data_IF_703973594952
#
_entry.id   IF_703973594952
#
_cell.length_a   1.000
_cell.length_b   1.000
_cell.length_c   1.000
_cell.angle_alpha   90.00
_cell.angle_beta   90.00
_cell.angle_gamma   90.00
#
_symmetry.space_group_name_H-M   'P 1'
#
loop_
_entity.id
_entity.type
_entity.pdbx_description
1 polymer ?
#
# COMPACT_ATOMS: atom_id res chain seq x y z
N UNK A 1 -8.89 46.44 -8.38
CA UNK A 1 -9.14 45.39 -8.82
C UNK A 1 -7.63 44.64 -9.66
N UNK A 2 -6.81 45.43 -10.41
CA UNK A 2 -5.75 44.80 -10.72
C UNK A 2 -5.34 43.48 -9.62
N UNK A 3 -4.88 44.54 -8.57
CA UNK A 3 -4.06 43.59 -8.06
C UNK A 3 -4.91 42.63 -6.98
N UNK A 4 -6.25 42.28 -7.25
CA UNK A 4 -6.86 41.19 -6.65
C UNK A 4 -6.83 39.89 -8.00
N UNK A 5 -6.95 40.74 -9.08
CA UNK A 5 -6.65 39.41 -10.32
C UNK A 5 -5.57 39.33 -10.19
N UNK A 6 -4.07 39.82 -10.12
CA UNK A 6 -2.62 38.97 -10.16
C UNK A 6 -2.69 37.80 -8.87
N UNK A 7 -3.81 38.56 -8.04
CA UNK A 7 -3.53 37.59 -6.91
C UNK A 7 -4.16 36.29 -7.34
N UNK A 8 -5.06 36.06 -7.46
CA UNK A 8 -5.63 35.04 -7.91
C UNK A 8 -5.31 34.39 -9.70
N UNK A 9 -4.30 34.86 -9.98
CA UNK A 9 -3.24 34.47 -11.02
C UNK A 9 -2.56 33.73 -10.74
N UNK A 10 -1.73 34.19 -9.55
CA UNK A 10 -0.51 33.71 -8.89
C UNK A 10 -1.00 32.67 -8.09
N UNK A 11 -2.52 32.60 -7.34
CA UNK A 11 -2.42 31.40 -6.58
C UNK A 11 -3.67 30.50 -7.65
N UNK A 12 -3.85 30.59 -8.74
CA UNK A 12 -3.85 29.78 -9.74
C UNK A 12 -2.75 29.23 -10.43
N UNK A 13 -1.93 29.90 -10.92
CA UNK A 13 -0.66 29.55 -11.27
C UNK A 13 0.18 28.17 -10.34
N UNK A 14 0.14 28.82 -9.01
CA UNK A 14 0.65 27.83 -7.96
C UNK A 14 -0.26 26.46 -7.72
N UNK A 15 -1.56 26.61 -7.39
CA UNK A 15 -2.11 25.55 -7.18
C UNK A 15 -2.45 24.52 -8.59
N UNK A 16 -1.87 25.43 -10.02
CA UNK A 16 -1.82 24.74 -11.14
C UNK A 16 -0.74 23.62 -11.03
N UNK A 17 0.60 24.49 -10.93
CA UNK A 17 1.97 23.77 -10.68
C UNK A 17 1.84 22.74 -9.77
N UNK A 18 1.09 23.05 -8.51
CA UNK A 18 1.43 22.01 -7.34
C UNK A 18 0.56 20.74 -7.40
N UNK A 19 -0.82 20.65 -8.44
CA UNK A 19 -1.78 19.95 -9.11
C UNK A 19 -1.25 19.42 -10.36
N UNK A 20 -0.76 20.05 -11.29
CA UNK A 20 -0.63 19.19 -12.42
C UNK A 20 -2.12 19.03 -13.04
N UNK A 21 -2.95 19.33 -13.15
CA UNK A 21 -4.31 19.01 -13.43
C UNK A 21 -4.41 18.52 -14.63
N UNK A 22 -3.94 19.09 -15.50
CA UNK A 22 -4.16 19.46 -17.13
C UNK A 22 -3.00 18.55 -17.76
N UNK A 23 -1.98 17.51 -16.94
CA UNK A 23 -1.38 16.58 -17.67
C UNK A 23 -2.31 16.00 -18.03
N UNK A 24 -1.96 14.93 -19.28
CA UNK A 24 -2.39 14.23 -19.72
C UNK A 24 -3.12 12.48 -18.64
N UNK A 25 -3.42 11.65 -18.48
CA UNK A 25 -3.75 10.43 -17.81
C UNK A 25 -2.75 9.84 -17.99
N UNK A 26 -2.40 8.66 -17.17
CA UNK A 26 -1.92 7.95 -17.66
C UNK A 26 -2.43 6.64 -18.00
N UNK A 27 -2.32 5.94 -19.19
CA UNK A 27 -3.07 4.88 -20.00
C UNK A 27 -3.72 4.25 -18.66
N UNK A 28 -4.99 3.97 -19.25
CA UNK A 28 -5.99 2.89 -18.27
C UNK A 28 -5.63 1.70 -18.52
N UNK A 29 -4.82 0.87 -19.29
CA UNK A 29 -3.81 -0.14 -19.68
C UNK A 29 -3.05 -0.46 -18.42
N UNK A 30 -2.76 0.71 -18.10
CA UNK A 30 -1.49 0.50 -16.88
C UNK A 30 -2.07 0.13 -15.41
N UNK A 31 -1.82 -0.71 -14.55
CA UNK A 31 -2.88 -0.90 -13.54
C UNK A 31 -2.21 0.01 -12.35
N UNK A 32 -3.55 0.39 -11.67
CA UNK A 32 -3.06 1.48 -10.26
C UNK A 32 -2.76 0.02 -9.21
N UNK A 33 -1.74 0.31 -8.44
CA UNK A 33 -1.47 -0.15 -6.90
C UNK A 33 -1.08 0.75 -6.06
N UNK A 34 -2.39 0.55 -4.98
CA UNK A 34 -2.88 1.78 -4.53
C UNK A 34 -2.20 1.23 -2.97
N UNK A 35 -1.40 1.90 -2.27
CA UNK A 35 -0.44 1.90 -0.81
C UNK A 35 -1.16 2.45 0.34
N UNK A 36 -2.07 1.74 0.81
CA UNK A 36 -2.90 2.17 2.49
C UNK A 36 -1.97 1.68 3.56
N UNK A 37 -2.09 2.01 4.76
CA UNK A 37 -1.56 1.47 6.12
C UNK A 37 -2.81 1.12 6.98
N UNK A 38 -3.24 2.51 7.50
CA UNK A 38 -4.44 1.98 8.21
C UNK A 38 -5.44 2.92 8.20
N UNK A 39 -6.70 2.16 8.28
CA UNK A 39 -7.77 2.51 8.04
C UNK A 39 -9.10 3.28 9.57
N UNK A 40 -8.66 4.55 9.66
CA UNK A 40 -8.89 4.81 11.09
C UNK A 40 -9.08 6.27 11.27
N UNK A 41 -10.36 6.95 12.55
CA UNK A 41 -9.75 8.32 12.77
C UNK A 41 -8.32 9.08 13.10
N UNK A 42 -8.30 9.95 12.66
CA UNK A 42 -7.32 10.58 12.99
C UNK A 42 -7.13 10.88 14.23
N UNK A 43 -6.28 11.22 15.52
CA UNK A 43 -5.91 10.76 16.62
C UNK A 43 -5.11 12.60 16.53
N UNK A 44 -5.66 13.35 17.55
CA UNK A 44 -5.17 14.74 17.57
C UNK A 44 -4.31 14.71 18.25
N UNK A 45 -3.41 15.59 17.53
CA UNK A 45 -1.76 15.92 17.57
C UNK A 45 -0.41 14.89 17.77
N UNK A 46 -1.02 13.67 17.18
CA UNK A 46 -0.41 12.19 16.67
C UNK A 46 0.42 12.26 15.21
N UNK A 47 1.58 11.81 15.11
CA UNK A 47 2.29 12.13 14.29
C UNK A 47 1.96 11.94 12.93
N UNK A 48 1.43 10.16 13.13
CA UNK A 48 0.92 9.49 11.86
C UNK A 48 -0.14 9.66 11.68
N UNK A 49 -0.70 10.70 11.15
CA UNK A 49 -2.28 11.02 10.97
C UNK A 49 -2.02 10.78 8.95
N UNK A 50 -0.86 10.82 8.56
CA UNK A 50 -0.44 11.02 7.22
C UNK A 50 -0.76 9.36 6.72
N UNK A 51 -0.83 8.67 7.79
CA UNK A 51 -0.78 6.71 7.76
C UNK A 51 -2.36 6.36 8.03
N UNK A 52 -3.07 7.27 8.49
CA UNK A 52 -4.66 7.14 8.86
C UNK A 52 -5.60 7.88 8.06
N UNK A 53 -6.23 6.55 7.16
CA UNK A 53 -7.09 7.16 6.08
C UNK A 53 -8.50 6.97 6.96
N UNK A 54 -9.62 8.16 6.73
CA UNK A 54 -10.45 7.83 7.89
C UNK A 54 -11.25 6.66 7.28
N UNK A 55 -12.01 6.39 7.76
CA UNK A 55 -13.30 5.45 7.29
C UNK A 55 -14.10 6.04 5.82
N UNK A 56 -14.44 6.93 6.12
CA UNK A 56 -15.63 7.55 5.41
C UNK A 56 -15.10 8.25 4.33
N UNK A 57 -13.61 8.79 4.26
CA UNK A 57 -12.68 8.84 3.00
C UNK A 57 -12.33 8.05 2.35
N UNK A 58 -11.88 6.94 2.80
CA UNK A 58 -11.14 5.57 1.94
C UNK A 58 -12.67 4.84 1.60
N UNK A 59 -14.30 5.09 1.84
CA UNK A 59 -15.21 4.72 1.50
C UNK A 59 -15.83 5.95 0.36
N UNK A 60 -15.60 6.76 0.64
CA UNK A 60 -15.69 7.62 -0.99
C UNK A 60 -14.86 7.69 -2.13
N UNK A 61 -13.80 6.67 -1.40
CA UNK A 61 -12.20 6.18 -2.82
C UNK A 61 -12.52 4.88 -3.60
N UNK A 62 -13.46 3.97 -2.62
CA UNK A 62 -13.53 2.26 -3.21
C UNK A 62 -15.39 2.66 -3.81
N UNK A 63 -16.13 3.17 -3.58
CA UNK A 63 -17.54 4.04 -4.68
C UNK A 63 -17.10 4.51 -5.45
N UNK A 64 -16.08 5.79 -5.22
CA UNK A 64 -15.48 6.33 -6.65
C UNK A 64 -15.24 5.36 -7.71
N UNK A 65 -14.04 4.74 -7.12
CA UNK A 65 -13.45 3.33 -8.39
C UNK A 65 -14.26 2.40 -8.90
N UNK A 66 -15.54 2.21 -7.89
CA UNK A 66 -16.79 1.54 -8.41
C UNK A 66 -17.37 2.43 -9.63
N UNK A 67 -17.42 3.44 -9.25
CA UNK A 67 -18.58 3.78 -9.85
C UNK A 67 -17.84 4.21 -11.37
N UNK A 68 -16.69 4.92 -11.31
CA UNK A 68 -15.61 4.84 -12.55
C UNK A 68 -15.47 3.46 -13.51
N UNK A 69 -15.79 2.04 -13.58
CA UNK A 69 -16.12 1.11 -14.22
C UNK A 69 -14.56 0.73 -13.86
N UNK A 70 -13.67 0.78 -12.16
CA UNK A 70 -12.41 0.07 -12.30
C UNK A 70 -12.52 -1.12 -11.59
N UNK A 71 -11.60 -2.08 -11.87
CA UNK A 71 -11.93 -3.63 -11.81
C UNK A 71 -10.58 -4.16 -10.60
N UNK A 72 -11.38 -4.23 -9.29
CA UNK A 72 -10.21 -4.68 -8.04
C UNK A 72 -9.72 -5.78 -8.11
N UNK A 73 -8.78 -6.07 -8.33
CA UNK A 73 -7.80 -7.42 -8.07
C UNK A 73 -7.09 -7.42 -6.88
N UNK A 74 -6.45 -8.45 -6.45
CA UNK A 74 -5.37 -8.73 -5.76
C UNK A 74 -4.08 -8.47 -6.76
N UNK A 75 -2.77 -8.56 -5.56
CA UNK A 75 -1.53 -8.68 -6.24
C UNK A 75 -1.12 -9.76 -6.83
N UNK A 76 -1.81 -11.14 -6.16
CA UNK A 76 -1.76 -12.66 -6.89
C UNK A 76 -2.54 -12.06 -8.32
N UNK A 77 -3.76 -12.02 -8.30
CA UNK A 77 -4.89 -11.88 -9.32
C UNK A 77 -4.36 -10.70 -10.72
N UNK A 78 -2.94 -9.73 -10.22
CA UNK A 78 -2.53 -9.15 -11.23
C UNK A 78 -1.56 -9.46 -11.57
N UNK A 79 -0.63 -10.52 -11.11
CA UNK A 79 0.13 -10.66 -11.52
C UNK A 79 -0.16 -12.32 -12.54
N UNK A 80 -0.91 -12.93 -12.37
CA UNK A 80 -1.35 -13.89 -12.96
C UNK A 80 -2.12 -13.08 -14.44
N UNK A 81 -2.44 -12.06 -14.29
CA UNK A 81 -3.51 -11.41 -15.76
C UNK A 81 -2.35 -10.01 -15.61
N UNK A 82 -1.85 -9.81 -16.03
CA UNK A 82 -0.62 -9.03 -16.54
C UNK A 82 -0.58 -8.64 -17.65
N UNK A 83 -1.29 -7.70 -18.03
CA UNK A 83 -1.20 -7.29 -19.74
C UNK A 83 -2.59 -8.09 -20.50
N UNK A 84 -3.47 -8.96 -20.07
CA UNK A 84 -4.45 -9.25 -20.07
C UNK A 84 -5.69 -8.53 -18.75
N UNK A 85 -5.48 -7.89 -17.77
CA UNK A 85 -6.54 -7.05 -17.29
C UNK A 85 -7.01 -6.55 -18.03
N UNK A 86 -8.56 -5.82 -18.22
CA UNK A 86 -9.38 -4.82 -18.48
C UNK A 86 -8.40 -3.54 -18.07
N UNK A 87 -9.20 -2.57 -19.04
CA UNK A 87 -9.05 -1.09 -18.54
C UNK A 87 -9.32 -0.93 -17.06
N UNK A 88 -8.65 -0.11 -16.53
CA UNK A 88 -9.23 0.37 -15.13
C UNK A 88 -9.01 -0.90 -13.90
N UNK A 89 -7.99 -1.39 -14.14
CA UNK A 89 -7.49 -2.60 -13.14
C UNK A 89 -6.93 -1.65 -11.96
N UNK A 90 -7.54 -1.87 -10.52
CA UNK A 90 -6.31 -1.32 -9.47
C UNK A 90 -6.50 -2.56 -8.58
N UNK A 91 -5.46 -2.75 -7.63
CA UNK A 91 -4.81 -3.37 -6.76
C UNK A 91 -4.89 -2.35 -5.49
N UNK A 92 -5.54 -2.78 -4.50
CA UNK A 92 -5.34 -1.89 -3.07
C UNK A 92 -4.93 -2.50 -2.46
N UNK A 93 -3.26 -2.05 -1.95
CA UNK A 93 -2.79 -2.49 -0.77
C UNK A 93 -2.41 -2.08 0.72
N UNK A 94 -2.54 -2.92 1.56
CA UNK A 94 -2.57 -2.76 3.07
C UNK A 94 -0.98 -2.64 3.38
N UNK A 95 0.03 -2.16 4.05
CA UNK A 95 1.08 -2.43 4.85
C UNK A 95 1.01 -2.80 6.65
N UNK A 96 1.42 -3.87 6.63
CA UNK A 96 1.96 -3.88 8.36
C UNK A 96 0.87 -4.45 9.12
N UNK A 97 -0.54 -5.01 8.75
CA UNK A 97 -1.05 -5.67 8.99
C UNK A 97 -2.29 -5.58 10.51
N UNK A 98 -2.19 -3.60 10.26
CA UNK A 98 -3.59 -3.40 11.70
C UNK A 98 -4.51 -3.79 11.14
N UNK A 99 -4.98 -3.50 12.59
CA UNK A 99 -6.66 -4.76 13.14
C UNK A 99 -7.34 -3.54 12.22
N UNK A 100 -7.78 -1.95 12.45
CA UNK A 100 -8.32 -1.63 11.47
C UNK A 100 -8.32 -1.82 9.83
N UNK A 101 -7.66 -2.93 9.69
CA UNK A 101 -7.89 -3.70 8.23
C UNK A 101 -9.02 -4.44 8.14
N UNK A 102 -9.39 -5.11 9.31
CA UNK A 102 -10.57 -5.39 9.59
C UNK A 102 -11.62 -5.07 9.90
N UNK A 103 -11.28 -3.93 11.12
CA UNK A 103 -12.27 -3.40 11.65
C UNK A 103 -13.44 -2.71 10.90
N UNK A 104 -12.30 -1.75 9.91
CA UNK A 104 -13.08 -0.91 9.27
C UNK A 104 -13.11 -1.02 7.79
N UNK A 105 -11.84 -0.94 7.14
CA UNK A 105 -11.20 -1.50 6.19
C UNK A 105 -12.53 -2.66 5.06
N UNK A 106 -12.43 -3.80 5.67
CA UNK A 106 -13.02 -5.19 5.32
C UNK A 106 -14.70 -4.90 5.16
N UNK A 107 -15.15 -4.33 5.72
CA UNK A 107 -16.88 -3.85 5.47
C UNK A 107 -16.93 -3.46 4.45
N UNK A 108 -16.46 -2.21 3.81
CA UNK A 108 -16.17 -0.97 3.08
C UNK A 108 -15.71 -2.12 2.11
N UNK A 109 -14.85 -2.97 1.53
CA UNK A 109 -14.30 -3.89 1.38
C UNK A 109 -15.26 -5.06 0.67
N UNK A 110 -16.19 -5.67 1.11
CA UNK A 110 -16.84 -6.27 1.54
C UNK A 110 -18.65 -5.81 0.61
N UNK A 111 -19.11 -4.31 0.90
CA UNK A 111 -20.02 -3.97 0.57
C UNK A 111 -19.97 -3.57 -1.34
N UNK A 112 -18.82 -3.24 -1.14
CA UNK A 112 -18.29 -3.11 -3.36
C UNK A 112 -17.66 -4.04 -3.43
N UNK A 113 -17.13 -5.51 -3.04
CA UNK A 113 -16.66 -6.16 -3.57
C UNK A 113 -15.51 -6.17 -4.25
N UNK A 114 -15.07 -5.53 -3.43
CA UNK A 114 -13.74 -4.73 -3.50
C UNK A 114 -12.32 -5.70 -3.24
N UNK A 115 -11.42 -6.49 -4.16
CA UNK A 115 -10.35 -6.95 -3.53
C UNK A 115 -9.65 -6.08 -3.09
N UNK A 116 -8.81 -6.65 -2.16
CA UNK A 116 -7.29 -5.99 -1.27
C UNK A 116 -5.91 -7.00 -1.04
N UNK A 117 -4.80 -6.82 -0.92
CA UNK A 117 -3.44 -7.40 -0.41
C UNK A 117 -3.38 -7.24 0.84
N UNK A 118 -3.04 -7.65 1.57
CA UNK A 118 -2.53 -7.14 3.17
C UNK A 118 -1.35 -7.52 3.08
N UNK A 119 -0.27 -6.88 3.13
CA UNK A 119 1.10 -7.30 3.30
C UNK A 119 1.14 -7.23 5.31
N UNK A 120 1.45 -8.23 5.86
CA UNK A 120 1.68 -8.74 7.16
C UNK A 120 2.99 -8.86 7.37
N UNK A 121 3.30 -8.40 8.71
CA UNK A 121 4.68 -8.53 9.76
C UNK A 121 3.90 -9.70 10.36
N UNK A 122 5.02 -10.74 10.35
CA UNK A 122 4.54 -12.08 11.51
C UNK A 122 4.60 -11.83 12.86
N UNK A 123 5.55 -11.00 13.23
CA UNK A 123 6.15 -10.78 14.45
C UNK A 123 5.83 -9.64 14.97
N UNK A 124 4.43 -9.25 14.52
CA UNK A 124 3.90 -8.14 14.74
C UNK A 124 3.64 -7.56 15.84
N UNK A 125 3.19 -8.55 17.01
CA UNK A 125 2.90 -8.10 18.21
C UNK A 125 3.79 -7.49 19.47
N UNK A 126 3.65 -7.15 20.36
CA UNK A 126 4.60 -5.94 21.25
C UNK A 126 5.67 -6.00 21.09
N UNK A 127 5.81 -5.57 19.76
CA UNK A 127 7.18 -4.71 19.10
C UNK A 127 7.22 -3.08 18.27
N UNK A 128 7.69 -2.52 18.54
CA UNK A 128 8.02 -1.01 18.35
C UNK A 128 9.60 -0.59 16.72
N UNK A 129 8.76 -1.31 16.28
CA UNK A 129 9.59 -1.44 14.57
C UNK A 129 9.52 -0.11 14.11
N UNK A 130 9.03 1.28 14.55
CA UNK A 130 9.31 2.82 14.39
C UNK A 130 10.45 2.89 14.53
N UNK A 131 11.10 1.75 15.13
CA UNK A 131 12.64 2.90 15.56
C UNK A 131 13.61 2.17 14.90
N UNK A 132 13.27 1.07 14.08
CA UNK A 132 14.52 0.44 13.31
C UNK A 132 14.87 1.46 11.93
N UNK A 133 14.01 2.12 11.50
CA UNK A 133 14.60 3.47 10.59
C UNK A 133 15.35 4.26 11.07
N UNK A 134 14.84 5.17 12.34
CA UNK A 134 15.39 6.14 12.63
C UNK A 134 15.55 6.05 14.56
N UNK A 135 16.57 5.61 15.18
CA UNK A 135 16.49 5.95 16.48
C UNK A 135 15.59 7.06 17.52
N UNK A 136 15.55 8.39 16.43
CA UNK A 136 15.02 9.24 17.33
C UNK A 136 13.45 9.61 16.77
N UNK A 137 12.90 8.34 16.72
CA UNK A 137 11.56 8.40 16.29
C UNK A 137 10.82 7.52 17.19
N UNK A 138 11.18 7.40 18.36
CA UNK A 138 10.37 6.67 19.02
C UNK A 138 9.40 7.36 20.18
N UNK A 139 8.40 6.97 19.60
CA UNK A 139 6.89 8.10 20.42
C UNK A 139 6.37 7.11 20.42
N UNK A 140 6.64 5.62 20.56
CA UNK A 140 5.76 4.83 20.36
C UNK A 140 4.37 4.52 19.83
N UNK A 141 4.20 5.55 19.34
CA UNK A 141 2.53 5.85 18.52
C UNK A 141 2.15 4.42 17.72
N UNK A 142 3.17 3.67 16.86
CA UNK A 142 3.33 3.20 16.18
C UNK A 142 2.79 1.26 17.05
N UNK A 143 4.17 1.47 17.60
CA UNK A 143 3.76 -0.18 18.86
C UNK A 143 2.07 -0.17 19.69
N UNK A 144 1.74 1.09 19.71
CA UNK A 144 0.48 1.32 20.40
C UNK A 144 -0.40 0.92 19.35
N UNK A 145 -0.60 0.74 18.47
CA UNK A 145 -1.97 0.39 16.98
C UNK A 145 -1.84 -0.96 16.83
N UNK A 146 -3.05 -1.43 17.47
CA UNK A 146 -3.55 -3.05 17.40
C UNK A 146 -3.30 -3.63 16.52
N UNK A 147 -3.01 -4.73 16.15
CA UNK A 147 -2.69 -5.55 15.03
C UNK A 147 -3.30 -6.59 15.04
N UNK A 148 -3.97 -6.88 13.86
CA UNK A 148 -4.46 -8.48 13.31
C UNK A 148 -4.17 -9.40 14.55
N UNK A 149 -4.79 -10.08 14.77
CA UNK A 149 -4.36 -11.44 15.45
C UNK A 149 -3.89 -12.60 14.25
N UNK A 150 -3.68 -13.30 14.65
CA UNK A 150 -3.75 -14.95 13.27
C UNK A 150 -4.71 -15.58 12.84
N UNK A 151 -5.48 -15.50 14.09
CA UNK A 151 -6.80 -16.07 13.39
C UNK A 151 -8.16 -14.82 12.79
N UNK A 152 -7.31 -13.65 13.10
CA UNK A 152 -7.76 -12.66 11.50
C UNK A 152 -7.59 -12.62 10.85
N UNK A 153 -5.93 -12.95 10.47
CA UNK A 153 -5.09 -13.20 9.38
C UNK A 153 -5.56 -14.38 8.47
N UNK A 154 -6.12 -15.51 8.83
CA UNK A 154 -7.02 -16.15 8.42
C UNK A 154 -8.27 -16.12 7.81
N UNK A 155 -9.01 -15.43 8.99
CA UNK A 155 -10.37 -15.22 8.47
C UNK A 155 -9.89 -14.16 6.86
N UNK A 156 -9.29 -13.24 6.72
CA UNK A 156 -9.10 -12.35 6.28
C UNK A 156 -9.06 -13.53 4.40
N UNK A 157 -8.15 -13.99 5.20
CA UNK A 157 -7.57 -14.64 3.65
C UNK A 157 -8.13 -15.87 3.02
N UNK A 158 -9.79 -16.35 3.94
CA UNK A 158 -10.36 -17.46 3.63
C UNK A 158 -11.62 -16.25 3.16
N UNK A 159 -11.77 -14.97 2.85
CA UNK A 159 -12.73 -13.94 2.73
C UNK A 159 -13.26 -14.32 0.97
N UNK A 160 -12.20 -14.72 0.01
CA UNK A 160 -12.21 -14.60 -1.19
C UNK A 160 -12.23 -13.10 -1.57
N UNK A 161 -12.05 -12.25 -0.50
CA UNK A 161 -11.58 -10.58 -0.82
C UNK A 161 -10.36 -10.10 -0.61
N UNK A 162 -9.78 -10.59 0.25
CA UNK A 162 -8.18 -10.89 0.63
C UNK A 162 -7.28 -11.45 0.38
N UNK A 163 -6.32 -11.07 -0.38
CA UNK A 163 -5.30 -11.92 -0.44
C UNK A 163 -3.95 -11.63 0.90
N UNK A 164 -3.69 -12.63 1.24
CA UNK A 164 -2.48 -12.01 2.63
C UNK A 164 -0.88 -12.18 1.71
N UNK A 165 -0.22 -10.89 1.95
CA UNK A 165 1.35 -10.84 1.23
C UNK A 165 1.83 -10.63 2.58
N UNK A 166 3.42 -11.20 2.16
CA UNK A 166 4.20 -11.22 3.43
C UNK A 166 5.16 -9.46 3.41
N UNK A 167 5.41 -9.63 4.96
CA UNK A 167 5.98 -8.09 5.16
C UNK A 167 7.02 -8.16 5.79
N UNK A 168 8.30 -9.52 5.99
CA UNK A 168 9.14 -10.10 6.68
C UNK A 168 8.63 -10.49 8.22
N UNK A 169 9.19 -11.48 8.82
CA UNK A 169 9.04 -11.59 9.92
C UNK A 169 9.08 -10.39 11.14
N UNK A 170 10.01 -9.87 10.94
CA UNK A 170 10.13 -8.87 11.81
C UNK A 170 9.83 -7.27 11.66
N UNK A 171 9.64 -6.42 10.51
CA UNK A 171 9.63 -5.53 10.24
C UNK A 171 11.12 -4.86 9.47
N UNK A 172 11.61 -5.98 9.61
CA UNK A 172 13.56 -5.77 9.11
C UNK A 172 13.83 -4.43 7.95
N UNK A 173 14.81 -4.01 8.32
CA UNK A 173 15.34 -3.20 7.77
C UNK A 173 16.54 -3.96 6.94
N UNK A 174 16.40 -4.30 5.86
CA UNK A 174 17.11 -5.23 4.66
C UNK A 174 18.29 -4.84 4.69
N UNK A 175 18.96 -3.66 4.81
CA UNK A 175 20.04 -3.31 4.43
C UNK A 175 20.90 -3.48 5.46
N UNK A 176 20.55 -3.80 6.40
CA UNK A 176 21.14 -3.75 7.96
C UNK A 176 21.46 -5.62 8.04
N UNK A 177 20.71 -6.13 7.38
CA UNK A 177 20.85 -7.57 7.71
C UNK A 177 22.35 -8.13 6.53
N UNK A 178 22.64 -9.53 7.12
CA UNK A 178 23.54 -10.31 6.41
C UNK A 178 22.51 -10.90 5.45
N UNK A 179 23.36 -11.97 4.22
CA UNK A 179 22.32 -12.64 2.98
C UNK A 179 21.76 -13.06 3.44
N UNK A 180 22.11 -13.95 4.63
CA UNK A 180 22.04 -15.62 5.78
C UNK A 180 20.36 -14.78 6.17
N UNK A 181 20.79 -13.92 7.19
CA UNK A 181 19.70 -13.37 7.76
C UNK A 181 18.27 -12.54 6.66
N UNK A 182 18.50 -12.29 5.93
CA UNK A 182 17.60 -11.89 4.87
C UNK A 182 17.08 -12.90 4.35
N UNK A 183 17.55 -13.92 3.61
CA UNK A 183 16.74 -14.92 3.09
C UNK A 183 16.11 -15.36 4.49
N UNK A 184 16.59 -15.30 5.64
CA UNK A 184 15.64 -16.49 6.63
C UNK A 184 14.35 -15.55 7.10
N UNK A 185 14.61 -13.91 7.18
CA UNK A 185 13.29 -13.12 7.64
C UNK A 185 12.36 -13.49 6.46
N UNK A 186 13.05 -13.27 5.00
CA UNK A 186 11.91 -13.50 3.77
C UNK A 186 11.28 -14.72 3.81
N UNK A 187 11.95 -15.72 3.86
CA UNK A 187 11.68 -17.29 3.73
C UNK A 187 10.79 -17.89 4.73
N UNK A 188 10.94 -17.56 6.37
CA UNK A 188 10.08 -17.88 6.90
C UNK A 188 9.09 -17.17 7.76
N UNK A 189 8.98 -15.90 6.93
CA UNK A 189 7.84 -15.24 6.83
C UNK A 189 6.88 -16.10 5.94
N UNK A 190 7.52 -15.91 4.77
CA UNK A 190 6.67 -16.42 4.04
C UNK A 190 5.52 -18.07 4.33
N UNK A 191 6.68 -19.20 5.32
CA UNK A 191 6.62 -20.21 5.52
C UNK A 191 5.24 -20.40 6.57
N UNK A 192 5.45 -18.81 7.43
CA UNK A 192 4.44 -19.04 8.25
C UNK A 192 3.24 -18.79 8.22
N UNK A 193 2.98 -17.48 6.95
CA UNK A 193 2.05 -17.11 6.86
C UNK A 193 1.43 -18.31 5.74
N UNK A 194 1.81 -19.03 4.80
CA UNK A 194 1.34 -20.13 4.35
C UNK A 194 0.41 -21.13 5.47
N UNK A 195 1.55 -21.47 6.95
CA UNK A 195 0.97 -22.18 7.76
C UNK A 195 0.01 -21.63 8.02
N UNK A 196 0.13 -20.35 8.24
CA UNK A 196 -1.38 -19.52 8.52
C UNK A 196 -2.58 -19.58 8.05
N UNK A 197 -2.48 -19.67 6.99
CA UNK A 197 -3.57 -19.15 6.23
C UNK A 197 -3.83 -20.37 5.67
N UNK A 198 -3.08 -21.34 5.38
CA UNK A 198 -3.25 -22.10 4.52
C UNK A 198 -3.28 -22.15 2.94
N UNK A 199 -2.69 -21.14 2.19
CA UNK A 199 -2.89 -20.48 1.15
C UNK A 199 -1.24 -20.25 0.72
N UNK A 200 -0.77 -19.99 -0.80
CA UNK A 200 0.40 -19.57 -1.07
C UNK A 200 0.46 -18.47 -1.21
N UNK A 201 1.75 -17.89 -0.52
CA UNK A 201 2.22 -16.29 -0.64
C UNK A 201 2.92 -16.22 -1.38
N UNK A 202 2.13 -15.42 -2.26
CA UNK A 202 2.94 -14.81 -3.70
C UNK A 202 3.74 -13.85 -3.66
N UNK A 203 3.51 -12.60 -3.01
CA UNK A 203 3.37 -11.70 -3.22
C UNK A 203 4.37 -10.47 -1.43
N UNK A 204 5.04 -10.17 -2.09
CA UNK A 204 5.78 -9.35 -0.93
C UNK A 204 5.98 -7.57 -0.83
N UNK A 205 6.21 -7.23 0.03
CA UNK A 205 6.08 -5.43 0.63
C UNK A 205 7.64 -5.52 0.75
N UNK A 206 8.40 -4.16 0.75
CA UNK A 206 9.85 -4.31 0.83
C UNK A 206 9.57 -3.40 2.66
N UNK A 207 9.88 -3.51 3.41
CA UNK A 207 9.83 -2.80 4.60
C UNK A 207 10.11 -1.45 4.48
N UNK A 208 9.89 -0.69 4.99
CA UNK A 208 10.21 1.00 4.59
C UNK A 208 10.34 1.86 3.62
N UNK A 209 10.18 0.81 1.80
CA UNK A 209 10.82 0.93 0.67
C UNK A 209 12.07 0.85 0.66
N UNK A 210 12.96 0.66 1.63
CA UNK A 210 14.76 0.38 1.93
C UNK A 210 14.89 -1.39 1.17
N UNK A 211 15.38 -1.32 0.20
CA UNK A 211 15.97 -2.46 -0.83
C UNK A 211 16.91 -1.92 -1.74
N UNK A 212 17.30 -3.28 -2.16
CA UNK A 212 18.74 -2.98 -3.70
C UNK A 212 18.53 -4.51 -4.25
N UNK A 213 19.54 -4.30 -4.95
CA UNK A 213 19.65 -5.30 -5.98
C UNK A 213 19.44 -7.23 -5.35
N UNK A 214 20.55 -6.51 -4.20
CA UNK A 214 20.58 -8.08 -3.56
C UNK A 214 19.44 -8.32 -2.96
N UNK A 215 18.59 -7.88 -2.38
CA UNK A 215 17.46 -7.72 -1.62
C UNK A 215 16.23 -8.80 -2.46
N UNK A 216 16.61 -8.00 -3.66
CA UNK A 216 14.94 -8.38 -4.85
C UNK A 216 15.50 -9.98 -5.07
N UNK A 217 17.16 -10.65 -5.49
CA UNK A 217 17.85 -11.55 -5.32
C UNK A 217 16.96 -12.40 -4.06
N UNK A 218 17.24 -12.06 -3.23
CA UNK A 218 16.90 -12.84 -1.73
C UNK A 218 14.85 -12.94 -1.76
N UNK A 219 14.22 -11.93 -1.84
CA UNK A 219 12.83 -12.21 -2.42
C UNK A 219 12.49 -12.80 -3.64
N UNK A 220 13.75 -13.75 -4.55
CA UNK A 220 13.34 -14.48 -5.70
C UNK A 220 13.82 -15.85 -5.11
N UNK A 221 14.85 -15.88 -4.32
CA UNK A 221 15.33 -17.13 -3.65
C UNK A 221 14.55 -17.29 -1.99
N UNK A 222 13.45 -16.45 -1.79
CA UNK A 222 12.62 -17.45 -1.02
C UNK A 222 11.24 -17.57 -1.60
N UNK A 223 10.66 -17.58 -3.01
CA UNK A 223 10.10 -17.71 -3.56
C UNK A 223 8.85 -17.15 -3.83
N UNK A 224 9.51 -15.64 -3.87
CA UNK A 224 8.07 -14.85 -3.96
C UNK A 224 7.83 -14.84 -5.57
N UNK A 225 7.11 -14.07 -5.98
CA UNK A 225 6.38 -13.88 -7.37
C UNK A 225 6.52 -12.64 -7.96
N UNK A 226 6.13 -11.66 -7.16
CA UNK A 226 6.04 -9.85 -6.61
C UNK A 226 6.93 -9.61 -5.54
N UNK A 227 6.71 -8.10 -5.70
CA UNK A 227 7.25 -7.41 -4.94
C UNK A 227 6.87 -6.13 -5.32
N UNK A 228 6.54 -5.67 -4.16
CA UNK A 228 5.83 -4.02 -4.07
C UNK A 228 7.09 -2.61 -3.31
N UNK A 229 6.76 -1.70 -3.82
CA UNK A 229 8.06 -0.72 -3.15
C UNK A 229 6.96 0.20 -2.49
N UNK A 230 7.84 1.26 -2.48
CA UNK A 230 7.25 3.11 -2.11
C UNK A 230 8.09 3.99 -3.55
N UNK A 231 8.41 3.46 -3.64
CA UNK A 231 8.55 4.57 -5.19
C UNK A 231 6.98 4.86 -5.85
N UNK A 232 6.84 5.98 -5.74
CA UNK A 232 5.76 6.84 -6.04
C UNK A 232 5.54 6.33 -7.62
N UNK A 233 4.27 5.88 -8.56
CA UNK A 233 4.39 5.72 -9.70
C UNK A 233 3.31 4.64 -10.03
N UNK A 234 3.11 4.53 -11.19
CA UNK A 234 2.46 3.71 -12.24
C UNK A 234 3.14 3.10 -13.18
N UNK A 235 3.74 1.77 -13.03
CA UNK A 235 4.37 0.83 -14.21
C UNK A 235 3.57 1.06 -15.70
N UNK A 236 4.57 0.98 -16.30
CA UNK A 236 4.42 0.48 -17.45
C UNK A 236 3.58 -1.35 -17.53
N UNK A 237 3.44 -1.15 -19.09
CA UNK A 237 3.41 -2.43 -19.89
C UNK A 237 4.63 -3.95 -19.19
N UNK A 238 5.08 -4.15 -19.27
CA UNK A 238 6.33 -4.61 -18.98
C UNK A 238 7.18 -4.39 -17.87
N UNK A 239 6.62 -4.12 -16.59
CA UNK A 239 7.23 -3.90 -14.95
C UNK A 239 8.22 -4.92 -14.88
N UNK A 240 9.23 -4.60 -13.85
CA UNK A 240 9.81 -5.38 -12.67
C UNK A 240 9.14 -5.83 -11.83
N UNK A 241 8.42 -6.84 -12.16
CA UNK A 241 7.45 -7.76 -10.79
C UNK A 241 7.90 -7.75 -9.83
N UNK A 242 9.46 -7.38 -9.05
CA UNK A 242 10.05 -7.30 -8.21
C UNK A 242 10.20 -6.02 -7.38
N UNK A 243 9.84 -5.10 -8.37
CA UNK A 243 10.41 -3.27 -7.85
C UNK A 243 8.75 -2.94 -7.99
N UNK A 244 7.29 -3.43 -7.82
CA UNK A 244 6.93 -2.39 -8.01
C UNK A 244 6.36 -1.46 -7.74
N UNK A 245 5.56 0.06 -8.44
CA UNK A 245 5.83 0.75 -7.91
C UNK A 245 4.50 1.08 -7.11
N UNK A 246 4.04 1.65 -6.58
CA UNK A 246 2.48 2.23 -5.76
C UNK A 246 2.33 3.85 -5.94
N UNK A 247 1.25 4.12 -5.81
CA UNK A 247 0.13 5.28 -5.62
C UNK A 247 0.12 5.36 -4.00
N UNK A 248 0.86 6.37 -3.19
CA UNK A 248 0.93 6.76 -2.08
C UNK A 248 -0.71 7.06 -1.46
N UNK A 249 -1.59 6.27 -0.83
CA UNK A 249 -2.34 7.36 -0.39
C UNK A 249 -2.32 7.61 1.06
N UNK A 250 -2.24 8.86 1.33
CA UNK A 250 -1.60 9.79 2.35
C UNK A 250 -3.50 10.04 3.15
N UNK A 251 -3.54 10.04 4.61
CA UNK A 251 -4.40 10.65 5.72
C UNK A 251 -5.36 12.17 5.49
N UNK A 252 -4.46 12.74 4.85
CA UNK A 252 -4.20 13.73 4.58
C UNK A 252 -4.67 14.23 3.24
N UNK A 253 -4.54 13.36 2.18
CA UNK A 253 -5.13 13.38 0.92
C UNK A 253 -7.28 13.39 0.89
N UNK A 254 -7.74 14.32 0.45
CA UNK A 254 -9.11 14.24 0.08
C UNK A 254 -9.06 13.92 -1.15
N UNK A 255 -10.35 13.58 -1.72
CA UNK A 255 -11.02 13.15 -2.94
C UNK A 255 -9.87 13.72 -4.17
N UNK A 256 -9.97 14.61 -4.07
CA UNK A 256 -9.65 15.33 -5.34
C UNK A 256 -8.14 15.20 -5.86
N UNK A 257 -7.24 14.85 -4.43
CA UNK A 257 -5.75 14.41 -4.58
C UNK A 257 -5.57 13.17 -4.96
N UNK A 258 -6.62 12.35 -4.18
CA UNK A 258 -6.72 10.64 -4.68
C UNK A 258 -7.23 10.66 -6.41
N UNK A 259 -8.02 11.49 -6.94
CA UNK A 259 -7.92 11.32 -8.34
C UNK A 259 -7.30 11.62 -8.82
N UNK A 260 -6.57 12.73 -8.81
CA UNK A 260 -5.08 13.45 -9.56
C UNK A 260 -4.03 12.25 -9.37
N UNK A 261 -4.35 11.48 -8.29
CA UNK A 261 -3.15 10.58 -8.23
C UNK A 261 -3.65 9.05 -9.24
N UNK A 262 -4.81 9.07 -8.77
CA UNK A 262 -4.83 7.87 -9.85
C UNK A 262 -4.62 8.22 -11.22
N UNK A 263 -5.03 9.23 -11.75
CA UNK A 263 -4.84 10.26 -13.06
C UNK A 263 -2.95 10.07 -13.99
N UNK A 264 -2.25 10.45 -12.12
CA UNK A 264 -0.74 10.64 -12.45
C UNK A 264 -0.03 9.66 -12.26
N UNK A 265 0.04 8.88 -11.12
CA UNK A 265 0.82 7.25 -10.51
C UNK A 265 1.31 8.55 -9.01
N UNK A 266 1.91 9.81 -9.44
CA UNK A 266 2.24 10.54 -8.12
C UNK A 266 1.96 12.07 -7.83
N UNK A 267 2.00 12.39 -6.40
CA UNK A 267 1.78 14.05 -6.77
C UNK A 267 3.13 14.39 -7.18
N UNK A 268 2.39 15.56 -8.22
CA UNK A 268 3.82 16.84 -8.65
C UNK A 268 3.65 17.77 -8.14
N UNK A 269 4.80 17.98 -7.33
CA UNK A 269 4.80 19.02 -6.56
C UNK A 269 5.85 18.68 -5.20
#
# INVERSE_FOLDING_TARGET
MIYIFIILLILFIAFSYKYAWWKPSIDYKRPRILMYHMIREHIDGAKFNKLRVKPAEFEKQIRYMKEQGFHFVTMHELRENWGNHPEKTVAITFDDGYLDNLENAYPILEKYQAKATIYVVVDRHDRDWSTYKKAHHNSGELMHEAKLSDEQVHFLANTGLVEIGSHTMSHANLAKLTDQQCLEELSLSKQQLEQMTSQEVTSFAYPFGIYSDRDVEMAKQAGYRNAVTTKEGIDDLTPDFWQLQRIKISGKDGMFAVKLRLKLGKREG
#
